data_IF_070102571246
#
_entry.id   IF_070102571246
#
_cell.length_a   1.000
_cell.length_b   1.000
_cell.length_c   1.000
_cell.angle_alpha   90.00
_cell.angle_beta   90.00
_cell.angle_gamma   90.00
#
_symmetry.space_group_name_H-M   'P 1'
#
loop_
_entity.id
_entity.type
_entity.pdbx_description
1 polymer ?
#
# COMPACT_ATOMS: atom_id res chain seq x y z
N UNK A 1 92.31 -9.23 9.74
CA UNK A 1 91.13 -8.33 9.23
C UNK A 1 90.09 -9.35 8.43
N UNK A 2 89.12 -9.34 9.36
CA UNK A 2 87.59 -10.16 9.26
C UNK A 2 86.55 -9.36 8.99
N UNK A 3 86.09 -9.47 7.74
CA UNK A 3 84.87 -8.34 7.44
C UNK A 3 83.45 -9.19 7.47
N UNK A 4 82.81 -9.13 8.84
CA UNK A 4 81.75 -9.36 9.03
C UNK A 4 80.35 -8.69 7.68
N UNK A 5 79.42 -9.65 6.98
CA UNK A 5 78.52 -9.36 6.24
C UNK A 5 77.08 -9.16 7.02
N UNK A 6 76.73 -7.85 7.32
CA UNK A 6 75.11 -8.44 8.01
C UNK A 6 74.38 -8.52 6.96
N UNK A 7 73.44 -9.85 6.76
CA UNK A 7 72.20 -9.96 5.76
C UNK A 7 71.35 -9.13 6.94
N UNK A 8 70.56 -8.44 5.63
CA UNK A 8 69.66 -7.69 6.27
C UNK A 8 68.34 -8.35 5.59
N UNK A 9 67.73 -9.18 5.90
CA UNK A 9 66.47 -9.96 6.05
C UNK A 9 64.48 -8.74 5.81
N UNK A 10 64.61 -8.23 4.99
CA UNK A 10 63.68 -7.94 4.78
C UNK A 10 62.64 -8.20 4.77
N UNK A 11 61.28 -8.05 5.76
CA UNK A 11 59.71 -8.82 5.93
C UNK A 11 59.52 -8.38 5.45
N UNK A 12 58.15 -8.93 4.08
CA UNK A 12 57.09 -8.21 3.40
C UNK A 12 55.86 -8.70 4.54
N UNK A 13 55.53 -7.61 5.00
CA UNK A 13 54.55 -8.09 5.70
C UNK A 13 52.92 -7.83 4.51
N UNK A 14 52.23 -8.69 4.02
CA UNK A 14 51.03 -9.13 3.21
C UNK A 14 50.35 -8.88 3.98
N UNK A 15 49.15 -7.48 3.66
CA UNK A 15 48.14 -7.55 4.29
C UNK A 15 47.15 -8.22 3.64
N UNK A 16 46.41 -9.15 4.14
CA UNK A 16 45.44 -9.65 3.28
C UNK A 16 44.27 -8.79 4.23
N UNK A 17 43.46 -8.05 2.81
CA UNK A 17 42.36 -7.25 3.39
C UNK A 17 41.40 -8.30 3.09
N UNK A 18 40.75 -8.66 3.81
CA UNK A 18 38.91 -9.60 4.05
C UNK A 18 38.51 -8.75 3.53
N UNK A 19 37.54 -8.77 2.64
CA UNK A 19 36.51 -8.35 1.98
C UNK A 19 35.32 -8.97 2.41
N UNK A 20 34.63 -8.41 3.49
CA UNK A 20 33.51 -9.13 3.61
C UNK A 20 32.25 -8.91 3.24
N UNK A 21 32.16 -10.02 1.77
CA UNK A 21 30.55 -9.76 1.25
C UNK A 21 29.94 -9.63 1.72
N UNK A 22 29.11 -8.76 2.18
CA UNK A 22 27.68 -8.79 2.89
C UNK A 22 26.56 -9.43 1.82
N UNK A 23 26.64 -10.29 2.04
CA UNK A 23 25.54 -10.75 0.86
C UNK A 23 24.42 -10.40 0.82
N UNK A 24 23.83 -9.22 0.09
CA UNK A 24 22.84 -8.81 -0.03
C UNK A 24 21.38 -9.99 0.38
N UNK A 25 20.77 -9.38 1.29
CA UNK A 25 19.42 -10.27 2.00
C UNK A 25 18.61 -10.77 0.45
N UNK A 26 18.09 -11.36 0.00
CA UNK A 26 17.31 -11.78 -0.50
C UNK A 26 15.89 -10.73 -0.91
N UNK A 27 15.48 -10.61 -1.57
CA UNK A 27 14.30 -10.01 -1.87
C UNK A 27 13.03 -11.25 -1.50
N UNK A 28 12.23 -10.55 -0.74
CA UNK A 28 10.67 -11.25 -0.19
C UNK A 28 9.86 -10.96 -0.09
N UNK A 29 8.95 -12.14 -1.32
CA UNK A 29 7.27 -12.04 -1.41
C UNK A 29 6.81 -11.90 -0.03
N UNK A 30 5.99 -10.61 0.20
CA UNK A 30 5.16 -10.42 1.67
C UNK A 30 6.17 -10.52 2.47
N UNK A 31 6.61 -10.21 2.54
CA UNK A 31 7.96 -10.41 3.51
C UNK A 31 7.25 -9.10 4.73
N UNK A 32 8.43 -9.51 5.92
CA UNK A 32 7.89 -8.63 7.69
C UNK A 32 8.08 -7.33 7.18
N UNK A 33 6.67 -6.32 7.08
CA UNK A 33 7.41 -5.32 7.01
C UNK A 33 8.14 -4.41 7.95
N UNK A 34 8.69 -3.13 7.85
CA UNK A 34 9.76 -2.92 8.84
C UNK A 34 8.70 -2.14 9.86
N UNK A 35 9.32 -1.82 11.39
CA UNK A 35 8.60 -1.67 11.89
C UNK A 35 9.13 0.27 12.36
N UNK A 36 8.29 0.85 12.94
CA UNK A 36 6.85 0.89 13.50
C UNK A 36 6.04 1.01 12.61
N UNK A 37 4.73 -0.21 12.87
CA UNK A 37 3.95 -0.17 12.42
C UNK A 37 2.92 1.02 13.16
N UNK A 38 1.68 1.55 12.63
CA UNK A 38 1.29 1.49 10.82
C UNK A 38 2.38 2.22 9.85
N UNK A 39 2.73 1.96 8.70
CA UNK A 39 3.30 2.26 7.74
C UNK A 39 4.57 3.89 8.13
N UNK A 40 2.95 4.32 7.91
CA UNK A 40 3.54 6.26 8.12
C UNK A 40 3.24 6.45 9.34
N UNK A 41 3.66 7.79 9.96
CA UNK A 41 3.36 8.34 10.98
C UNK A 41 2.27 8.25 11.74
N UNK A 42 2.11 8.14 12.96
CA UNK A 42 0.67 8.41 13.38
C UNK A 42 0.06 9.47 12.87
N UNK A 43 0.12 10.53 12.68
CA UNK A 43 -0.45 11.59 12.31
C UNK A 43 -0.72 11.72 10.64
N UNK A 44 -0.78 10.29 10.00
CA UNK A 44 -0.40 10.05 8.61
C UNK A 44 -2.52 10.49 8.45
N UNK A 45 -2.70 10.50 7.24
CA UNK A 45 -4.44 10.72 6.82
C UNK A 45 -4.53 8.66 7.04
N UNK A 46 -3.86 7.79 6.69
CA UNK A 46 -4.03 6.97 6.55
C UNK A 46 -4.20 6.29 7.96
N UNK A 47 -3.97 6.64 9.46
CA UNK A 47 -3.92 6.34 10.56
C UNK A 47 -4.36 7.31 11.35
N UNK A 48 -5.21 8.56 10.79
CA UNK A 48 -6.06 9.34 11.65
C UNK A 48 -7.06 8.51 12.05
N UNK A 49 -7.42 8.89 12.92
CA UNK A 49 -9.22 8.13 13.80
C UNK A 49 -9.86 9.38 13.45
N UNK A 50 -10.84 9.00 12.51
CA UNK A 50 -12.31 9.81 12.19
C UNK A 50 -13.51 9.59 13.01
N UNK A 51 -13.43 8.67 13.80
CA UNK A 51 -14.26 8.28 14.87
C UNK A 51 -15.09 9.15 15.44
N UNK A 52 -14.93 10.47 15.60
CA UNK A 52 -15.63 11.74 15.55
C UNK A 52 -15.31 12.57 14.87
N UNK A 53 -15.25 12.31 13.74
CA UNK A 53 -15.28 13.39 12.28
C UNK A 53 -16.63 13.83 11.87
N UNK A 54 -16.89 14.48 11.72
CA UNK A 54 -17.83 15.68 11.40
C UNK A 54 -18.64 14.80 9.93
N UNK A 55 -20.06 14.80 9.49
CA UNK A 55 -20.45 14.39 8.52
C UNK A 55 -20.25 15.44 7.52
N UNK A 56 -19.95 14.97 6.23
CA UNK A 56 -20.45 15.50 5.07
C UNK A 56 -22.00 15.88 4.83
N UNK A 57 -22.59 17.35 4.52
CA UNK A 57 -23.75 17.66 4.28
C UNK A 57 -24.94 17.01 3.38
N UNK A 58 -23.86 16.04 2.27
CA UNK A 58 -24.01 15.56 1.24
C UNK A 58 -24.20 13.76 1.29
N UNK A 59 -23.64 13.47 2.29
CA UNK A 59 -23.24 11.81 3.13
C UNK A 59 -24.63 11.34 2.23
N UNK A 60 -25.41 11.59 2.86
CA UNK A 60 -26.81 10.69 1.78
C UNK A 60 -26.70 10.72 0.44
N UNK A 61 -26.53 12.01 -0.16
CA UNK A 61 -26.44 12.31 -1.38
C UNK A 61 -25.55 10.92 -2.05
N UNK A 62 -24.25 10.85 -2.02
CA UNK A 62 -22.96 10.06 -1.89
C UNK A 62 -23.49 8.59 -1.50
N UNK A 63 -23.90 8.55 -0.84
CA UNK A 63 -24.42 6.83 -0.75
C UNK A 63 -25.96 6.86 -1.04
N UNK A 64 -26.28 7.48 -1.77
CA UNK A 64 -27.33 7.25 -2.49
C UNK A 64 -27.32 7.04 -3.83
N UNK A 65 -26.34 7.55 -4.16
CA UNK A 65 -25.07 7.27 -5.55
C UNK A 65 -24.41 6.44 -5.90
N UNK A 66 -24.27 5.83 -4.80
CA UNK A 66 -22.92 4.61 -4.69
C UNK A 66 -24.14 3.25 -4.77
N UNK A 67 -25.55 3.49 -4.22
CA UNK A 67 -26.74 2.75 -4.16
C UNK A 67 -26.61 1.75 -2.54
N UNK A 68 -27.72 2.48 -2.05
CA UNK A 68 -27.59 2.15 -0.44
C UNK A 68 -27.56 0.65 -0.36
N UNK A 69 -28.13 -0.05 -0.99
CA UNK A 69 -27.51 -1.45 -0.89
C UNK A 69 -26.68 -2.46 -1.60
N UNK A 70 -25.93 -1.70 -1.94
CA UNK A 70 -24.14 -1.73 -2.59
C UNK A 70 -23.32 -2.55 -1.36
N UNK A 71 -23.35 -3.73 -1.84
CA UNK A 71 -23.00 -4.59 -0.76
C UNK A 71 -21.70 -4.30 -0.87
N UNK A 72 -20.45 -4.55 0.45
CA UNK A 72 -19.12 -4.50 0.22
C UNK A 72 -18.17 -5.93 -0.40
N UNK A 73 -17.37 -5.72 -0.79
CA UNK A 73 -16.84 -6.82 -1.32
C UNK A 73 -15.00 -7.45 -0.80
N UNK A 74 -14.92 -7.63 -0.50
CA UNK A 74 -13.25 -7.82 -0.12
C UNK A 74 -12.61 -8.33 -1.30
N UNK A 75 -11.67 -7.59 -2.24
CA UNK A 75 -10.92 -7.43 -3.06
C UNK A 75 -9.55 -8.26 -3.18
N UNK A 76 -9.63 -9.50 -2.54
CA UNK A 76 -8.38 -9.76 -2.09
C UNK A 76 -8.31 -11.37 -1.80
N UNK A 77 -7.61 -11.99 -1.57
CA UNK A 77 -7.54 -13.48 -1.53
C UNK A 77 -6.46 -14.47 -1.56
N UNK A 78 -6.11 -15.25 -1.69
CA UNK A 78 -5.13 -16.38 -2.35
C UNK A 78 -5.01 -16.34 -3.90
N UNK A 79 -4.61 -17.75 -4.41
CA UNK A 79 -4.82 -18.04 -5.58
C UNK A 79 -6.22 -18.35 -6.14
N UNK A 80 -6.53 -17.72 -7.65
CA UNK A 80 -7.83 -18.24 -8.12
C UNK A 80 -7.92 -19.64 -8.32
N UNK A 81 -7.06 -20.30 -8.07
CA UNK A 81 -7.46 -21.98 -7.95
C UNK A 81 -6.09 -22.38 -7.55
N UNK A 82 -5.99 -23.39 -6.80
CA UNK A 82 -4.57 -23.95 -6.07
C UNK A 82 -3.83 -24.25 -7.55
N UNK A 83 -2.55 -23.76 -7.17
CA UNK A 83 -1.34 -23.83 -7.77
C UNK A 83 -1.37 -22.80 -9.23
N UNK A 84 -2.53 -21.81 -9.14
CA UNK A 84 -2.60 -21.13 -10.07
C UNK A 84 -1.60 -19.99 -10.43
N UNK A 85 -1.43 -19.04 -11.11
CA UNK A 85 -0.34 -18.21 -11.36
C UNK A 85 -0.98 -16.62 -11.31
N UNK A 86 -2.37 -16.98 -11.41
CA UNK A 86 -3.68 -15.96 -10.81
C UNK A 86 -3.99 -15.62 -9.15
N UNK A 87 -4.03 -14.63 -9.25
CA UNK A 87 -4.22 -14.34 -7.80
C UNK A 87 -4.88 -12.80 -7.49
N UNK A 88 -5.77 -12.75 -6.40
CA UNK A 88 -6.56 -12.16 -5.54
C UNK A 88 -5.51 -11.24 -4.50
N UNK A 89 -6.11 -10.06 -5.06
CA UNK A 89 -4.85 -9.26 -4.33
C UNK A 89 -3.69 -8.50 -4.49
N UNK A 90 -3.14 -7.76 -3.79
CA UNK A 90 -2.17 -7.29 -4.02
C UNK A 90 -0.75 -8.21 -3.71
N UNK A 91 0.23 -8.81 -4.01
CA UNK A 91 1.47 -8.89 -3.30
C UNK A 91 2.14 -7.57 -3.25
N UNK A 92 3.09 -7.87 -2.37
CA UNK A 92 4.08 -6.97 -1.99
C UNK A 92 5.54 -7.57 -1.56
N UNK A 93 6.69 -7.18 -2.25
CA UNK A 93 8.01 -6.93 -1.96
C UNK A 93 8.37 -6.57 -0.89
N UNK A 94 9.48 -6.94 -0.24
CA UNK A 94 10.39 -6.70 0.74
C UNK A 94 11.78 -6.52 0.62
N UNK A 95 12.48 -5.61 0.18
CA UNK A 95 13.93 -5.69 -0.17
C UNK A 95 14.77 -4.87 0.88
N UNK A 96 15.89 -4.78 1.05
CA UNK A 96 16.96 -4.53 1.86
C UNK A 96 17.79 -3.19 1.23
N UNK A 97 18.23 -2.02 1.83
CA UNK A 97 18.61 -0.90 1.03
C UNK A 97 19.91 -0.87 0.40
N UNK A 98 20.45 -2.25 0.04
CA UNK A 98 21.37 -2.54 -1.06
C UNK A 98 20.77 -2.93 -2.05
N UNK A 99 19.43 -3.37 -2.49
CA UNK A 99 19.09 -3.94 -3.69
C UNK A 99 19.23 -3.01 -5.14
N UNK A 100 19.74 -2.79 -6.00
CA UNK A 100 20.34 -2.16 -7.17
C UNK A 100 18.50 -1.57 -7.60
N UNK A 101 19.13 -0.34 -8.08
CA UNK A 101 17.77 0.22 -8.48
C UNK A 101 17.88 0.16 -10.03
N UNK A 102 17.08 0.18 -11.13
CA UNK A 102 16.35 -0.13 -12.46
C UNK A 102 15.98 1.33 -12.22
N UNK A 103 15.62 1.52 -13.76
CA UNK A 103 15.43 2.70 -14.58
C UNK A 103 14.18 2.19 -14.85
N UNK A 104 13.17 2.89 -14.87
CA UNK A 104 11.77 2.61 -15.29
C UNK A 104 11.10 3.28 -16.54
N UNK A 105 11.00 3.23 -17.55
CA UNK A 105 10.04 3.84 -18.78
C UNK A 105 8.33 4.12 -18.27
N UNK A 106 7.96 5.16 -18.15
CA UNK A 106 7.00 5.61 -18.15
C UNK A 106 5.88 6.33 -19.05
N UNK A 107 4.48 5.88 -19.63
CA UNK A 107 4.13 6.43 -19.84
C UNK A 107 3.35 7.80 -19.57
N UNK A 108 3.43 7.89 -18.48
CA UNK A 108 2.79 9.53 -17.42
C UNK A 108 4.26 9.75 -17.19
N UNK A 109 5.26 10.16 -17.54
CA UNK A 109 6.40 10.51 -17.00
C UNK A 109 6.58 11.88 -16.30
N UNK A 110 6.18 12.26 -16.85
CA UNK A 110 5.62 13.71 -15.71
C UNK A 110 4.95 14.18 -14.92
N UNK A 111 4.74 12.42 -14.48
CA UNK A 111 3.74 12.53 -12.76
C UNK A 111 4.54 11.68 -12.02
N UNK A 112 5.82 10.65 -12.80
CA UNK A 112 6.26 9.93 -11.93
C UNK A 112 7.24 10.18 -11.11
N UNK A 113 7.68 9.66 -10.34
CA UNK A 113 8.93 9.57 -9.50
C UNK A 113 10.54 8.98 -10.47
N UNK A 114 11.64 8.84 -10.58
CA UNK A 114 12.40 8.60 -11.32
C UNK A 114 13.12 8.81 -12.63
N UNK A 115 12.61 10.36 -12.63
CA UNK A 115 12.34 10.69 -13.64
C UNK A 115 12.91 12.19 -13.54
N UNK A 116 14.02 12.53 -15.05
CA UNK A 116 14.72 13.56 -14.74
C UNK A 116 13.59 14.83 -15.57
N UNK A 117 12.82 14.84 -14.69
CA UNK A 117 11.86 15.87 -15.42
C UNK A 117 12.88 17.32 -16.33
N UNK A 118 13.75 17.31 -16.13
CA UNK A 118 14.40 18.31 -17.33
C UNK A 118 14.85 17.54 -18.19
N UNK A 119 15.01 16.97 -18.70
CA UNK A 119 15.43 15.84 -19.70
C UNK A 119 14.63 14.55 -20.25
N UNK A 120 13.91 14.37 -18.97
CA UNK A 120 12.66 13.32 -19.99
C UNK A 120 13.13 12.14 -19.97
N UNK A 121 14.11 12.23 -18.99
CA UNK A 121 14.76 10.50 -18.96
C UNK A 121 14.94 9.82 -17.69
N UNK A 122 14.47 8.61 -17.70
CA UNK A 122 14.26 7.72 -16.47
C UNK A 122 15.80 7.36 -16.00
N UNK A 123 15.92 7.53 -14.71
CA UNK A 123 16.86 7.41 -13.72
C UNK A 123 17.09 5.90 -12.92
N UNK A 124 18.20 5.54 -12.70
CA UNK A 124 17.96 4.17 -11.99
C UNK A 124 17.10 4.37 -10.74
N UNK A 125 16.30 4.05 -9.96
CA UNK A 125 15.72 4.66 -8.83
C UNK A 125 14.55 3.40 -8.15
N UNK A 126 13.92 2.60 -9.12
CA UNK A 126 13.50 1.61 -8.08
C UNK A 126 13.88 0.19 -8.00
N UNK A 127 14.06 0.01 -6.70
CA UNK A 127 14.92 -1.20 -6.54
C UNK A 127 13.99 -2.16 -6.61
N UNK A 128 13.71 -2.61 -7.67
CA UNK A 128 12.78 -4.43 -8.54
C UNK A 128 13.89 -5.15 -8.58
N UNK A 129 13.66 -6.12 -7.62
CA UNK A 129 14.48 -7.39 -7.81
C UNK A 129 14.12 -8.37 -8.84
N UNK A 130 15.83 -9.31 -9.55
CA UNK A 130 15.66 -10.08 -10.14
C UNK A 130 14.09 -10.73 -11.02
N UNK A 131 13.95 -11.17 -9.55
CA UNK A 131 12.80 -12.67 -9.39
C UNK A 131 11.20 -11.90 -9.63
N UNK A 132 11.25 -10.81 -9.74
CA UNK A 132 9.87 -9.93 -9.97
C UNK A 132 9.43 -10.37 -11.41
N UNK A 133 10.81 -10.53 -12.60
CA UNK A 133 10.75 -10.65 -13.94
C UNK A 133 10.39 -11.86 -14.20
N UNK A 134 10.71 -13.23 -13.55
CA UNK A 134 10.28 -14.36 -14.20
C UNK A 134 9.56 -15.36 -13.05
N UNK A 135 9.20 -14.86 -11.67
CA UNK A 135 8.12 -15.75 -10.43
C UNK A 135 7.08 -14.77 -11.30
N UNK A 136 6.18 -16.16 -10.51
CA UNK A 136 4.77 -15.87 -10.65
C UNK A 136 4.38 -15.20 -8.65
N UNK A 137 4.01 -14.56 -8.74
CA UNK A 137 2.81 -13.89 -7.73
C UNK A 137 3.52 -12.70 -7.31
N UNK A 138 4.98 -12.00 -7.91
CA UNK A 138 5.58 -11.24 -7.45
C UNK A 138 4.55 -9.42 -8.36
N UNK A 139 3.69 -9.37 -8.73
CA UNK A 139 2.96 -8.63 -9.95
C UNK A 139 1.61 -8.64 -9.40
N UNK A 140 0.69 -7.98 -8.97
CA UNK A 140 -0.71 -7.70 -9.22
C UNK A 140 -1.10 -8.97 -10.23
N UNK A 141 -2.40 -9.67 -10.41
CA UNK A 141 -2.82 -10.70 -11.05
C UNK A 141 -2.06 -12.05 -11.17
N UNK A 142 -0.75 -11.75 -10.75
CA UNK A 142 -0.20 -12.83 -10.30
C UNK A 142 0.97 -13.27 -11.81
N UNK A 143 0.96 -13.23 -12.72
CA UNK A 143 2.03 -13.51 -13.87
C UNK A 143 3.10 -12.52 -13.81
N UNK A 144 4.27 -13.16 -14.24
CA UNK A 144 5.30 -12.53 -14.52
C UNK A 144 5.38 -11.18 -14.89
N UNK A 145 6.65 -10.48 -14.66
CA UNK A 145 7.06 -9.10 -15.17
C UNK A 145 7.30 -9.39 -16.95
N UNK A 146 7.62 -10.57 -17.40
CA UNK A 146 7.59 -10.79 -18.72
C UNK A 146 6.63 -10.91 -19.63
N UNK A 147 5.60 -11.59 -18.95
CA UNK A 147 4.40 -11.45 -19.59
C UNK A 147 3.74 -10.04 -20.00
N UNK A 148 3.20 -9.54 -21.13
CA UNK A 148 3.00 -8.43 -21.21
C UNK A 148 0.91 -8.76 -20.75
N UNK A 149 0.43 -8.09 -19.74
CA UNK A 149 -0.88 -7.91 -19.86
C UNK A 149 -1.22 -6.74 -19.50
N UNK A 150 -0.36 -5.59 -19.63
CA UNK A 150 -0.96 -4.50 -19.47
C UNK A 150 -2.41 -3.99 -20.03
N UNK A 151 -3.10 -4.67 -21.13
CA UNK A 151 -3.95 -4.39 -21.71
C UNK A 151 -5.33 -4.88 -20.61
N UNK A 152 -5.28 -5.46 -20.08
CA UNK A 152 -6.52 -6.55 -19.38
C UNK A 152 -6.05 -6.74 -18.15
N UNK A 153 -4.91 -6.16 -17.53
CA UNK A 153 -4.67 -6.04 -15.64
C UNK A 153 -4.49 -4.82 -15.61
N UNK A 154 -3.94 -4.54 -14.00
CA UNK A 154 -3.52 -3.20 -13.62
C UNK A 154 -1.95 -3.22 -13.39
N UNK A 155 -1.35 -4.54 -13.14
CA UNK A 155 0.04 -5.26 -12.46
C UNK A 155 0.53 -4.12 -12.33
N UNK A 156 0.27 -4.22 -10.59
CA UNK A 156 0.74 -3.11 -9.90
C UNK A 156 1.99 -4.16 -8.97
N UNK A 157 3.20 -3.47 -9.42
CA UNK A 157 4.44 -3.84 -7.84
C UNK A 157 4.66 -2.92 -6.87
N UNK A 158 4.37 -3.50 -5.90
CA UNK A 158 4.82 -2.60 -4.34
C UNK A 158 6.23 -3.34 -3.83
N UNK A 159 7.16 -2.56 -4.04
CA UNK A 159 8.08 -2.87 -3.28
C UNK A 159 8.37 -1.82 -2.16
N UNK A 160 8.83 -2.47 -0.58
CA UNK A 160 9.31 -1.97 0.42
C UNK A 160 10.62 -2.32 0.32
N UNK A 161 11.61 -1.31 0.69
CA UNK A 161 13.28 -0.98 1.13
C UNK A 161 12.83 -0.95 3.14
N UNK A 162 13.12 -2.17 3.45
CA UNK A 162 12.96 -2.12 4.85
C UNK A 162 13.51 -1.31 5.52
N UNK A 163 15.02 -1.10 4.85
CA UNK A 163 16.61 -0.41 5.82
C UNK A 163 16.20 0.71 5.95
N UNK A 164 15.85 2.05 4.61
CA UNK A 164 15.32 2.82 4.65
C UNK A 164 13.66 3.62 4.90
N UNK A 165 12.95 2.04 5.38
CA UNK A 165 11.79 2.59 5.53
C UNK A 165 11.06 3.54 4.10
N UNK A 166 11.26 3.48 2.57
CA UNK A 166 10.97 3.86 1.85
C UNK A 166 9.68 2.75 1.01
N UNK A 167 8.90 3.37 0.18
CA UNK A 167 8.37 2.48 -0.53
C UNK A 167 8.08 3.08 -1.49
N UNK A 168 8.11 1.96 -2.62
CA UNK A 168 8.12 2.08 -4.18
C UNK A 168 6.70 1.43 -4.84
N UNK A 169 6.19 2.43 -5.72
CA UNK A 169 4.78 1.74 -6.26
C UNK A 169 4.55 1.64 -7.65
N UNK A 170 4.31 1.28 -8.38
CA UNK A 170 4.84 1.00 -9.84
C UNK A 170 3.32 0.43 -10.43
N UNK A 171 2.57 1.47 -11.16
CA UNK A 171 1.35 1.03 -11.96
C UNK A 171 1.39 -0.05 -13.44
N UNK A 172 1.18 -0.84 -14.02
CA UNK A 172 0.88 -1.32 -15.59
C UNK A 172 2.06 -2.12 -15.92
N UNK A 173 3.00 -3.06 -14.73
CA UNK A 173 4.57 -2.89 -15.24
C UNK A 173 4.84 -3.91 -16.08
N UNK A 174 5.71 -3.80 -16.88
CA UNK A 174 6.27 -4.97 -17.92
C UNK A 174 7.57 -5.16 -18.10
N UNK A 175 8.30 -6.13 -18.32
CA UNK A 175 9.95 -6.06 -18.21
C UNK A 175 9.83 -6.71 -20.12
N UNK A 176 10.35 -5.96 -21.02
CA UNK A 176 10.43 -6.48 -22.23
C UNK A 176 11.63 -7.26 -22.38
N UNK A 177 12.60 -7.90 -21.96
CA UNK A 177 13.66 -8.60 -22.00
C UNK A 177 14.76 -7.75 -22.17
N UNK A 178 14.59 -6.26 -21.83
CA UNK A 178 15.99 -5.37 -21.42
C UNK A 178 15.76 -4.46 -20.54
N UNK A 179 14.11 -3.63 -20.52
CA UNK A 179 13.63 -2.38 -19.46
C UNK A 179 12.83 -2.79 -19.08
N UNK A 180 12.29 -2.06 -18.15
CA UNK A 180 10.79 -2.30 -17.53
C UNK A 180 10.54 -0.75 -17.70
N UNK A 181 9.08 -0.77 -18.13
CA UNK A 181 7.60 -0.28 -18.20
C UNK A 181 6.96 0.32 -17.26
N UNK A 182 6.26 0.96 -17.04
CA UNK A 182 5.52 0.92 -16.45
C UNK A 182 4.12 2.26 -17.04
N UNK A 183 2.88 2.20 -16.72
CA UNK A 183 2.31 3.39 -16.94
C UNK A 183 2.56 4.65 -15.99
N UNK A 184 2.66 4.67 -14.35
CA UNK A 184 3.11 5.43 -13.87
C UNK A 184 4.28 4.64 -12.39
N UNK A 185 4.48 5.64 -11.97
CA UNK A 185 5.58 5.28 -10.81
C UNK A 185 5.33 6.62 -9.49
N UNK A 186 5.50 5.91 -8.20
CA UNK A 186 5.65 6.59 -7.13
C UNK A 186 6.62 5.90 -5.82
N UNK A 187 6.88 7.65 -5.16
CA UNK A 187 7.59 7.35 -3.93
C UNK A 187 7.46 7.55 -3.01
N UNK A 188 7.37 6.93 -1.83
CA UNK A 188 6.71 7.64 -0.07
C UNK A 188 7.66 7.33 0.41
N UNK A 189 8.48 7.87 0.92
CA UNK A 189 9.05 8.19 2.51
C UNK A 189 8.38 8.00 3.65
N UNK A 190 8.19 6.96 4.13
CA UNK A 190 7.35 6.24 5.31
C UNK A 190 7.69 7.07 6.70
N UNK A 191 8.69 7.62 6.91
CA UNK A 191 8.92 8.11 7.59
C UNK A 191 8.14 9.77 8.07
N UNK A 192 7.56 10.05 6.94
CA UNK A 192 7.23 11.07 7.50
C UNK A 192 5.73 11.66 6.47
N UNK A 193 4.89 12.27 6.56
CA UNK A 193 3.72 12.49 6.12
C UNK A 193 3.74 13.67 4.59
N UNK A 194 4.60 12.64 3.97
CA UNK A 194 4.69 13.67 2.38
C UNK A 194 3.43 13.06 1.42
N UNK A 195 2.55 14.37 0.48
CA UNK A 195 1.84 13.87 -0.08
C UNK A 195 2.32 14.35 -1.65
N UNK A 196 1.75 13.47 -2.48
CA UNK A 196 1.96 13.84 -4.27
C UNK A 196 2.10 15.14 -4.27
N UNK A 197 2.61 16.12 -5.04
CA UNK A 197 2.48 17.29 -5.78
C UNK A 197 0.80 17.24 -6.24
N UNK A 198 0.09 18.26 -6.05
CA UNK A 198 -0.89 18.47 -6.59
C UNK A 198 -0.74 17.89 -8.31
N UNK A 199 -2.20 17.35 -8.57
CA UNK A 199 -2.48 16.78 -10.24
C UNK A 199 -1.79 15.72 -10.39
N UNK A 200 -0.74 15.20 -9.50
CA UNK A 200 0.22 14.29 -9.58
C UNK A 200 -0.71 12.87 -9.47
N UNK A 201 -0.48 12.02 -9.80
CA UNK A 201 -0.94 10.54 -10.07
C UNK A 201 -0.21 9.35 -8.96
N UNK A 202 -0.71 8.46 -8.25
CA UNK A 202 0.51 7.31 -7.81
C UNK A 202 0.47 6.10 -8.38
N UNK A 203 0.64 5.23 -8.38
CA UNK A 203 0.47 3.98 -8.88
C UNK A 203 -1.23 3.33 -9.06
N UNK A 204 -1.78 4.38 -7.96
CA UNK A 204 -3.23 4.89 -7.41
C UNK A 204 -3.88 5.94 -7.75
N UNK A 205 -4.64 5.89 -8.18
CA UNK A 205 -5.33 7.09 -9.44
C UNK A 205 -5.79 8.18 -8.28
N UNK A 206 -5.69 7.94 -7.19
CA UNK A 206 -5.99 9.64 -6.27
C UNK A 206 -4.91 10.07 -5.88
N UNK A 207 -3.38 9.80 -6.24
CA UNK A 207 -1.97 9.71 -5.95
C UNK A 207 -2.03 9.32 -4.77
N UNK A 208 -2.29 8.01 -4.30
CA UNK A 208 -2.33 7.68 -2.62
C UNK A 208 -1.33 6.83 -2.77
N UNK A 209 -0.54 6.21 -1.78
CA UNK A 209 -0.01 4.73 -1.76
C UNK A 209 -1.17 3.93 -1.30
N UNK A 210 -0.87 2.70 -1.84
CA UNK A 210 -1.61 1.17 -2.20
C UNK A 210 -1.75 0.67 -0.74
N UNK A 211 -0.22 0.22 -0.55
CA UNK A 211 0.28 -0.47 0.70
C UNK A 211 -0.23 0.14 2.02
N UNK A 212 -0.25 0.91 2.18
CA UNK A 212 -0.70 1.38 3.80
C UNK A 212 -2.11 1.23 3.69
N UNK A 213 -2.67 1.02 2.85
CA UNK A 213 -4.51 1.12 2.46
C UNK A 213 -4.98 -0.33 2.76
N UNK A 214 -4.02 -1.29 2.33
CA UNK A 214 -4.59 -2.99 2.44
C UNK A 214 -5.00 -3.67 3.34
N UNK A 215 -5.71 -4.62 3.43
CA UNK A 215 -6.13 -5.73 4.61
C UNK A 215 -5.21 -6.42 4.24
N UNK A 216 -4.06 -6.76 5.54
CA UNK A 216 -3.25 -7.68 5.71
C UNK A 216 -3.15 -8.75 6.53
N UNK A 217 -3.07 -10.20 5.95
CA UNK A 217 -3.31 -11.28 6.74
C UNK A 217 -2.76 -11.03 8.10
N UNK A 218 -0.80 -10.59 8.26
CA UNK A 218 -0.23 -10.64 9.31
C UNK A 218 -1.54 -9.97 10.96
N UNK A 219 -1.50 -8.43 10.18
CA UNK A 219 -2.64 -7.98 11.18
C UNK A 219 -3.95 -7.89 11.50
N UNK A 220 -4.56 -8.54 10.84
CA UNK A 220 -5.78 -9.48 10.62
C UNK A 220 -5.60 -10.81 11.64
N UNK A 221 -4.61 -11.56 11.82
CA UNK A 221 -4.87 -12.43 12.56
C UNK A 221 -3.56 -12.77 13.75
N UNK A 222 -2.66 -11.06 13.68
CA UNK A 222 -1.93 -10.76 14.50
C UNK A 222 -2.66 -10.29 16.13
N UNK A 223 -2.04 -10.05 17.21
CA UNK A 223 -2.15 -10.04 18.75
C UNK A 223 -2.45 -8.37 18.67
N UNK A 224 -2.42 -7.43 17.59
CA UNK A 224 -3.11 -5.92 17.52
C UNK A 224 -4.38 -5.72 17.00
N UNK A 225 -5.11 -4.39 17.45
CA UNK A 225 -6.00 -4.25 16.58
C UNK A 225 -5.13 -3.29 15.00
N UNK A 226 -5.73 -3.37 14.35
CA UNK A 226 -5.24 -2.77 13.04
C UNK A 226 -5.83 -1.35 13.65
N UNK A 227 -4.48 -0.37 12.78
CA UNK A 227 -4.61 1.06 13.78
C UNK A 227 -4.51 2.01 11.76
N UNK A 228 -5.36 1.84 10.44
CA UNK A 228 -5.09 2.44 9.68
C UNK A 228 -6.47 2.35 8.64
N UNK A 229 -6.83 3.25 8.48
CA UNK A 229 -7.96 2.96 6.84
C UNK A 229 -7.73 2.04 6.13
N UNK A 230 -8.87 1.72 5.20
CA UNK A 230 -8.68 0.90 4.30
C UNK A 230 -8.72 1.67 2.58
N UNK A 231 -8.01 1.56 1.67
CA UNK A 231 -8.52 1.67 0.39
C UNK A 231 -9.85 0.94 -0.11
N UNK A 232 -10.62 1.88 -0.83
CA UNK A 232 -12.07 1.83 -1.57
C UNK A 232 -11.98 2.01 -2.75
N UNK A 233 -12.58 1.09 -3.81
CA UNK A 233 -12.38 1.65 -4.98
C UNK A 233 -14.86 1.75 -5.25
N UNK A 234 -14.44 2.98 -5.98
CA UNK A 234 -15.95 3.82 -6.46
C UNK A 234 -16.26 3.36 -8.11
N UNK A 235 -16.89 3.02 -8.57
CA UNK A 235 -17.16 3.02 -10.52
C UNK A 235 -17.40 4.19 -10.58
N UNK A 236 -16.98 5.46 -10.19
CA UNK A 236 -16.80 6.95 -10.69
C UNK A 236 -17.24 7.83 -9.40
N UNK A 237 -15.78 9.07 -9.78
CA UNK A 237 -15.53 9.83 -8.84
C UNK A 237 -15.91 11.11 -9.51
N UNK A 238 -15.71 12.36 -9.02
CA UNK A 238 -16.10 13.93 -9.28
C UNK A 238 -14.74 14.85 -9.03
N UNK A 239 -13.78 14.83 -9.13
CA UNK A 239 -12.57 15.82 -8.75
C UNK A 239 -11.36 14.92 -7.66
N UNK A 240 -11.02 15.12 -6.77
CA UNK A 240 -10.97 15.18 -5.86
C UNK A 240 -10.46 16.11 -4.26
N UNK A 241 -10.42 15.68 -3.11
CA UNK A 241 -10.20 16.48 -1.83
C UNK A 241 -9.00 15.62 -0.90
N UNK A 242 -8.57 16.86 -0.24
CA UNK A 242 -7.20 15.94 0.79
C UNK A 242 -7.83 14.87 1.45
N UNK A 243 -7.09 13.35 1.15
CA UNK A 243 -5.79 13.56 0.96
C UNK A 243 -5.31 13.52 -0.24
N UNK A 244 -5.96 13.02 -1.21
CA UNK A 244 -5.76 12.46 -2.40
C UNK A 244 -5.41 14.06 -3.38
N UNK A 245 -3.98 13.89 -4.26
CA UNK A 245 -3.29 14.77 -5.23
C UNK A 245 -4.09 14.77 -6.40
N UNK A 246 -4.88 13.91 -7.04
CA UNK A 246 -4.81 13.55 -8.50
C UNK A 246 -6.47 13.24 -8.55
N UNK A 247 -6.92 13.32 -9.47
CA UNK A 247 -8.50 13.24 -10.21
C UNK A 247 -8.77 11.89 -11.17
N UNK A 248 -9.47 11.49 -11.20
CA UNK A 248 -9.67 10.27 -12.14
C UNK A 248 -11.54 10.44 -12.78
N UNK A 249 -11.98 11.02 -12.82
CA UNK A 249 -13.13 11.42 -12.86
C UNK A 249 -13.62 12.45 -12.82
N UNK A 250 -14.82 12.99 -13.61
CA UNK A 250 -15.80 14.13 -13.24
C UNK A 250 -17.33 14.03 -12.98
N UNK A 251 -17.81 12.66 -12.66
CA UNK A 251 -19.04 12.29 -12.73
C UNK A 251 -19.78 12.94 -11.45
N UNK A 252 -20.97 14.47 -11.74
CA UNK A 252 -21.60 14.96 -11.17
C UNK A 252 -22.51 14.20 -10.36
N UNK A 253 -22.18 14.23 -9.23
CA UNK A 253 -22.94 13.22 -7.85
C UNK A 253 -22.19 12.50 -7.21
N UNK A 254 -21.01 12.10 -7.86
CA UNK A 254 -20.11 11.04 -7.50
C UNK A 254 -19.19 11.97 -6.15
N UNK A 255 -18.55 10.61 -5.22
CA UNK A 255 -17.68 10.99 -4.37
C UNK A 255 -16.49 11.57 -5.22
N UNK A 256 -15.41 12.28 -4.66
CA UNK A 256 -14.05 12.73 -5.04
C UNK A 256 -13.15 11.68 -4.66
N UNK A 257 -11.72 11.62 -5.31
CA UNK A 257 -10.68 10.98 -4.97
C UNK A 257 -10.52 11.22 -3.59
N UNK A 258 -9.91 10.76 -2.17
CA UNK A 258 -9.50 11.16 -1.08
C UNK A 258 -10.24 11.22 -0.06
N UNK A 259 -12.32 11.01 -0.59
CA UNK A 259 -12.92 11.65 0.36
C UNK A 259 -13.57 10.13 1.23
N UNK A 260 -13.49 10.35 2.27
CA UNK A 260 -13.89 9.29 3.53
C UNK A 260 -14.79 8.77 3.72
N UNK A 261 -15.28 7.33 4.03
CA UNK A 261 -16.39 6.63 4.16
C UNK A 261 -16.02 6.03 5.40
N UNK A 262 -16.99 6.57 6.57
CA UNK A 262 -16.52 5.67 7.73
C UNK A 262 -17.89 4.25 7.62
N UNK A 263 -18.02 3.17 8.58
CA UNK A 263 -19.27 2.42 9.17
C UNK A 263 -19.00 2.78 10.07
N UNK A 264 -21.03 2.87 10.43
CA UNK A 264 -21.37 3.98 11.50
C UNK A 264 -20.93 2.52 12.60
N UNK A 265 -20.97 3.63 13.81
CA UNK A 265 -20.63 3.35 15.07
C UNK A 265 -21.71 2.72 15.68
N UNK A 266 -23.11 2.63 15.13
CA UNK A 266 -24.50 1.71 15.08
C UNK A 266 -24.68 0.52 14.76
N UNK A 267 -23.64 0.16 13.46
CA UNK A 267 -23.47 -1.07 13.15
C UNK A 267 -22.92 -2.20 14.05
N UNK A 268 -23.63 -2.74 14.53
CA UNK A 268 -23.06 -4.11 15.59
C UNK A 268 -22.42 -4.78 14.69
N UNK A 269 -21.16 -5.49 15.29
CA UNK A 269 -20.66 -6.78 14.70
C UNK A 269 -20.83 -8.02 15.52
N UNK A 270 -21.84 -7.82 16.47
CA UNK A 270 -22.05 -9.23 17.05
C UNK A 270 -22.43 -10.31 16.08
N UNK A 271 -21.81 -11.39 16.20
CA UNK A 271 -22.13 -12.68 15.53
C UNK A 271 -20.87 -12.43 13.96
N UNK A 272 -20.16 -11.63 13.72
CA UNK A 272 -18.81 -11.99 13.01
C UNK A 272 -17.76 -12.69 13.83
N UNK A 273 -17.29 -13.38 13.28
CA UNK A 273 -15.82 -14.03 13.91
C UNK A 273 -14.66 -12.91 13.96
N UNK A 274 -14.49 -13.14 15.11
CA UNK A 274 -13.21 -12.03 15.76
C UNK A 274 -12.10 -11.48 14.68
N UNK A 275 -11.54 -12.20 13.75
CA UNK A 275 -10.73 -11.29 12.78
C UNK A 275 -11.73 -10.63 11.90
N UNK A 276 -13.19 -10.83 11.63
CA UNK A 276 -13.52 -10.16 10.85
C UNK A 276 -14.17 -8.58 11.54
N UNK A 277 -14.51 -8.96 13.03
CA UNK A 277 -14.62 -8.00 13.61
C UNK A 277 -13.40 -6.69 13.87
N UNK A 278 -12.22 -7.13 14.19
CA UNK A 278 -11.06 -6.16 13.55
C UNK A 278 -10.81 -5.26 12.30
N UNK A 279 -11.16 -6.06 11.58
CA UNK A 279 -11.15 -5.70 10.18
C UNK A 279 -12.26 -4.50 10.42
N UNK A 280 -13.75 -5.01 10.80
CA UNK A 280 -14.94 -3.81 10.67
C UNK A 280 -14.87 -2.57 11.61
N UNK A 281 -14.04 -2.72 13.46
CA UNK A 281 -13.48 -1.81 14.05
C UNK A 281 -12.15 -0.47 13.25
N UNK A 282 -11.71 -1.39 12.80
CA UNK A 282 -11.03 -0.22 11.81
C UNK A 282 -11.43 0.44 10.59
N UNK A 283 -12.61 0.16 10.00
CA UNK A 283 -13.56 1.18 9.30
C UNK A 283 -14.66 1.69 9.79
N UNK A 284 -14.70 1.44 11.69
CA UNK A 284 -15.52 2.47 12.53
C UNK A 284 -14.56 3.63 13.03
N UNK A 285 -13.44 3.52 13.24
CA UNK A 285 -12.64 3.89 13.64
C UNK A 285 -11.74 4.66 12.42
N UNK A 286 -10.94 4.06 11.29
CA UNK A 286 -10.60 4.83 10.56
C UNK A 286 -10.89 4.78 9.00
N UNK A 287 -11.79 4.34 8.96
CA UNK A 287 -12.74 4.46 7.76
C UNK A 287 -12.39 4.07 6.37
N UNK A 288 -12.47 4.25 5.08
CA UNK A 288 -12.23 3.49 4.09
C UNK A 288 -11.99 5.11 3.09
N UNK A 289 -11.02 4.98 2.32
CA UNK A 289 -10.78 6.00 1.51
C UNK A 289 -10.68 6.03 0.24
N UNK A 290 -11.49 6.66 -0.83
CA UNK A 290 -11.69 6.57 -1.84
C UNK A 290 -10.38 6.77 -2.79
N UNK A 291 -9.85 6.04 -3.30
CA UNK A 291 -8.55 5.83 -3.52
C UNK A 291 -8.52 5.26 -5.70
N UNK A 292 -9.81 4.89 -6.22
CA UNK A 292 -9.62 4.75 -7.34
C UNK A 292 -10.74 4.25 -7.87
N UNK A 293 -11.24 4.21 -9.52
CA UNK A 293 -12.35 3.98 -10.02
C UNK A 293 -11.86 2.20 -10.29
N UNK A 294 -13.25 1.54 -9.86
CA UNK A 294 -13.34 0.51 -9.91
C UNK A 294 -14.69 0.00 -9.77
N UNK A 295 -14.61 -1.17 -8.93
CA UNK A 295 -15.79 -1.44 -8.71
C UNK A 295 -16.50 -0.98 -7.54
N UNK A 296 -17.85 -0.22 -7.41
CA UNK A 296 -18.53 0.10 -5.87
C UNK A 296 -18.26 -0.98 -4.70
N UNK A 297 -17.39 -0.52 -3.77
CA UNK A 297 -17.55 -0.65 -2.60
C UNK A 297 -16.18 -2.38 -2.62
N UNK A 298 -15.74 -2.32 -3.02
CA UNK A 298 -14.62 -2.86 -3.30
C UNK A 298 -13.11 -2.82 -2.54
N UNK A 299 -13.05 -3.80 -1.09
CA UNK A 299 -11.83 -3.33 -0.52
C UNK A 299 -10.68 -3.92 -1.31
N UNK A 300 -9.43 -3.33 -1.10
CA UNK A 300 -8.43 -3.67 -1.36
C UNK A 300 -7.70 -4.59 0.15
N UNK A 301 -6.83 -5.82 -0.52
CA UNK A 301 -5.57 -6.42 0.23
C UNK A 301 -4.74 -6.93 -0.55
N UNK A 302 -4.08 -7.66 0.68
CA UNK A 302 -2.96 -8.25 0.03
C UNK A 302 -3.45 -9.77 -0.55
N UNK A 303 -2.74 -10.28 -1.47
CA UNK A 303 -2.58 -11.52 -2.09
C UNK A 303 -1.73 -12.17 -0.69
N UNK A 304 -2.64 -13.28 -0.23
CA UNK A 304 -2.18 -14.16 0.47
C UNK A 304 -3.01 -15.87 0.71
N UNK A 305 -2.48 -16.73 0.49
CA UNK A 305 -3.08 -18.03 0.07
C UNK A 305 -3.33 -18.03 1.37
N UNK A 306 -3.44 -18.29 2.81
CA UNK A 306 -4.32 -18.34 3.74
C UNK A 306 -5.67 -17.68 4.00
N UNK A 307 -5.86 -16.80 3.16
CA UNK A 307 -6.94 -16.12 2.93
C UNK A 307 -8.23 -17.87 3.04
N UNK A 308 -9.42 -17.06 3.57
CA UNK A 308 -10.65 -18.02 3.59
C UNK A 308 -11.52 -17.16 2.92
N UNK A 309 -12.06 -17.24 1.50
CA UNK A 309 -12.88 -16.58 0.75
C UNK A 309 -14.47 -16.76 0.84
N UNK A 310 -14.36 -17.89 1.23
CA UNK A 310 -15.93 -18.44 1.89
C UNK A 310 -16.08 -18.10 3.07
N UNK A 311 -14.89 -17.16 3.98
CA UNK A 311 -15.32 -16.87 5.39
C UNK A 311 -15.33 -14.92 4.73
N UNK A 312 -14.87 -14.46 4.01
CA UNK A 312 -14.58 -13.27 3.74
C UNK A 312 -15.91 -12.42 2.78
N UNK A 313 -16.06 -13.44 2.31
CA UNK A 313 -17.32 -12.79 0.85
C UNK A 313 -18.40 -12.90 1.42
N UNK A 314 -18.87 -13.39 2.04
CA UNK A 314 -19.97 -13.39 2.73
C UNK A 314 -19.97 -12.37 3.99
N UNK A 315 -19.62 -12.02 4.84
CA UNK A 315 -19.10 -11.87 6.18
C UNK A 315 -19.06 -9.88 5.51
N UNK A 316 -17.88 -9.84 4.35
CA UNK A 316 -18.33 -8.66 4.19
C UNK A 316 -19.65 -8.06 2.79
N UNK A 317 -20.25 -9.30 2.51
CA UNK A 317 -21.00 -8.87 1.49
C UNK A 317 -22.47 -8.66 2.63
N UNK A 318 -22.39 -8.85 4.07
CA UNK A 318 -23.65 -8.18 5.10
C UNK A 318 -23.62 -7.48 5.37
N UNK A 319 -22.60 -6.10 5.00
CA UNK A 319 -22.17 -4.72 4.76
C UNK A 319 -22.85 -3.87 3.40
N UNK A 320 -23.45 -2.97 3.52
CA UNK A 320 -24.14 -2.72 2.35
C UNK A 320 -23.51 -0.91 2.41
N UNK A 321 -23.71 -0.17 1.73
CA UNK A 321 -22.69 1.41 1.14
C UNK A 321 -23.90 2.43 2.49
N UNK A 322 -25.35 1.71 3.18
CA UNK A 322 -26.02 2.41 4.02
C UNK A 322 -25.52 2.06 5.37
N UNK A 323 -24.75 1.24 5.51
CA UNK A 323 -23.87 1.13 6.73
C UNK A 323 -23.19 2.09 6.84
N UNK A 324 -22.78 2.77 5.84
CA UNK A 324 -21.51 4.02 6.20
C UNK A 324 -21.79 5.23 6.08
N UNK A 325 -21.34 6.33 6.62
CA UNK A 325 -21.43 8.07 6.67
C UNK A 325 -20.45 8.39 5.78
N UNK A 326 -20.48 9.34 4.67
CA UNK A 326 -19.22 10.19 4.19
C UNK A 326 -19.16 11.21 5.26
N UNK A 327 -17.68 11.22 5.72
CA UNK A 327 -17.48 12.04 6.32
C UNK A 327 -16.70 13.49 5.93
N UNK A 328 -16.96 14.65 6.54
CA UNK A 328 -16.73 15.74 5.61
C UNK A 328 -15.28 15.60 5.08
N UNK A 329 -15.73 16.12 3.87
CA UNK A 329 -14.61 16.23 2.72
C UNK A 329 -13.39 17.23 3.08
N UNK A 330 -12.27 16.55 2.75
CA UNK A 330 -11.24 17.46 3.01
C UNK A 330 -10.67 17.62 4.40
N UNK A 331 -11.49 16.69 5.54
CA UNK A 331 -11.41 17.32 7.01
C UNK A 331 -9.80 16.78 7.26
N UNK A 332 -9.28 17.22 8.51
CA UNK A 332 -8.02 16.79 8.51
C UNK A 332 -8.28 16.88 10.33
N UNK A 333 -8.09 16.15 11.21
CA UNK A 333 -7.34 16.38 12.32
C UNK A 333 -6.53 17.22 13.13
N UNK A 334 -7.64 17.81 14.14
CA UNK A 334 -6.92 19.41 14.89
C UNK A 334 -5.50 18.99 14.76
N UNK A 335 -4.77 19.63 14.81
CA UNK A 335 -3.32 19.45 14.88
C UNK A 335 -2.65 19.83 16.74
N UNK A 336 -2.29 19.13 17.33
CA UNK A 336 -2.43 19.24 18.61
C UNK A 336 -3.69 18.77 19.86
N UNK A 337 -4.13 18.18 19.30
CA UNK A 337 -5.49 17.29 19.91
C UNK A 337 -4.90 16.13 20.28
N UNK A 338 -4.46 15.78 21.64
CA UNK A 338 -4.03 14.15 21.42
C UNK A 338 -5.26 13.07 21.09
N UNK A 339 -5.27 12.00 20.58
CA UNK A 339 -5.54 11.01 20.29
C UNK A 339 -6.45 10.31 21.70
N UNK A 340 -7.75 9.75 21.37
CA UNK A 340 -8.12 9.41 22.40
C UNK A 340 -7.24 8.07 23.01
N UNK A 341 -7.69 7.94 24.44
CA UNK A 341 -6.50 7.30 25.06
C UNK A 341 -6.51 5.92 24.54
N UNK A 342 -5.67 5.37 23.92
CA UNK A 342 -5.19 3.66 23.56
C UNK A 342 -5.56 2.67 24.71
N UNK A 343 -5.66 3.02 26.12
CA UNK A 343 -5.31 2.24 27.38
C UNK A 343 -6.26 2.40 28.11
N UNK A 344 -7.22 2.47 28.21
CA UNK A 344 -8.55 2.42 29.16
C UNK A 344 -8.58 0.91 29.65
N UNK A 345 -7.63 0.78 30.63
CA UNK A 345 -7.90 -0.80 31.52
C UNK A 345 -8.94 0.07 32.41
N UNK A 346 -10.43 -0.68 32.40
CA UNK A 346 -11.37 -0.42 33.52
C UNK A 346 -10.53 -1.47 34.77
N UNK A 347 -10.43 -0.65 35.42
CA UNK A 347 -9.63 -1.31 36.94
C UNK A 347 -10.96 -1.48 37.73
N UNK A 348 -11.91 -3.05 37.60
CA UNK A 348 -12.79 -2.84 38.57
C UNK A 348 -12.32 -2.45 40.42
N UNK A 349 -12.49 -1.66 41.10
CA UNK A 349 -12.56 -1.46 42.45
C UNK A 349 -13.19 -2.47 43.23
N UNK A 350 -12.40 -2.98 44.19
CA UNK A 350 -12.74 -4.03 45.25
C UNK A 350 -14.17 -3.27 45.51
#
# INVERSE_FOLDING_TARGET
>A
MIRSRASRTSAVIVCIVLALAVAAAAATLNGVLPGPLPLFPRTNWWNADVSQAPLDSSSANFISFIGTTRRLHPDFGGEASPGSDEVYGFPYVVVDGSQPKKAVEFDYSDESDGVNHTTDQSVPFYPIPDEAIAHAHWIEGGQPGNVDLRSTSDRHLLIVDRDNRHLYELYNVFFDGTRWHAGSGAFFDLNINGRRPDTWTSADAAGLAILPGLVRYDEVFGPNEIEHAFRVTVRSTNGYVYPASHRAGSTTGALPMGARLRLKASKSLTGFRPEIQKIFRAMQRYGLIVADNGSDMYISGTFDTRWDNSILNPAFGALTANDFDVIQRGWQPIAGLPGPPTNLRIVSGQ
#
